data_IF_683836880925
#
_entry.id   IF_683836880925
#
_cell.length_a   1.000
_cell.length_b   1.000
_cell.length_c   1.000
_cell.angle_alpha   90.00
_cell.angle_beta   90.00
_cell.angle_gamma   90.00
#
_symmetry.space_group_name_H-M   'P 1'
#
loop_
_entity.id
_entity.type
_entity.pdbx_description
1 polymer ?
#
# COMPACT_ATOMS: atom_id res chain seq x y z
N UNK A 1 -17.03 25.00 -5.32
CA UNK A 1 -17.08 23.75 -4.31
C UNK A 1 -16.69 22.64 -5.22
N UNK A 2 -15.29 22.49 -5.80
CA UNK A 2 -15.27 21.18 -6.90
C UNK A 2 -14.82 19.85 -5.94
N UNK A 3 -15.82 18.52 -5.64
CA UNK A 3 -15.61 17.59 -4.56
C UNK A 3 -14.27 16.86 -5.64
N UNK A 4 -13.06 16.58 -4.98
CA UNK A 4 -12.43 15.64 -5.80
C UNK A 4 -12.72 14.43 -5.70
N UNK A 5 -12.77 13.69 -6.86
CA UNK A 5 -12.79 12.22 -7.19
C UNK A 5 -14.09 12.23 -6.68
N UNK A 6 -15.31 12.11 -7.21
CA UNK A 6 -16.30 11.96 -6.74
C UNK A 6 -16.96 10.72 -7.13
N UNK A 7 -16.29 10.02 -7.76
CA UNK A 7 -16.44 8.56 -8.10
C UNK A 7 -15.63 7.88 -6.88
N UNK A 8 -14.86 7.96 -6.48
CA UNK A 8 -14.15 7.41 -5.50
C UNK A 8 -14.53 7.36 -4.00
N UNK A 9 -15.24 8.66 -3.69
CA UNK A 9 -15.99 8.88 -2.65
C UNK A 9 -16.86 8.36 -2.46
N UNK A 10 -17.92 8.02 -3.35
CA UNK A 10 -19.58 8.01 -3.08
C UNK A 10 -19.70 6.90 -3.76
N UNK A 11 -19.11 6.67 -5.06
CA UNK A 11 -19.72 5.69 -6.27
C UNK A 11 -18.96 3.75 -6.01
N UNK A 12 -17.69 4.10 -5.13
CA UNK A 12 -16.81 3.37 -5.93
C UNK A 12 -17.00 2.16 -4.45
N UNK A 13 -17.72 0.85 -4.58
CA UNK A 13 -18.06 -0.13 -3.58
C UNK A 13 -16.03 -0.13 -2.98
N UNK A 14 -15.22 -0.17 -3.56
CA UNK A 14 -13.91 -0.73 -2.92
C UNK A 14 -13.92 0.60 -2.10
N UNK A 15 -14.28 1.63 -2.41
CA UNK A 15 -13.99 3.08 -1.26
C UNK A 15 -14.92 2.87 0.03
N UNK A 16 -15.98 2.42 0.28
CA UNK A 16 -16.79 1.89 1.32
C UNK A 16 -15.75 1.06 1.82
N UNK A 17 -15.83 -0.41 1.50
CA UNK A 17 -14.72 -0.94 1.78
C UNK A 17 -13.86 -0.77 2.74
N UNK A 18 -13.00 0.33 1.92
CA UNK A 18 -11.62 0.38 2.29
C UNK A 18 -11.21 1.40 3.90
N UNK A 19 -12.97 2.31 3.24
CA UNK A 19 -13.52 3.19 4.31
C UNK A 19 -13.26 2.94 5.69
N UNK A 20 -14.19 1.43 5.50
CA UNK A 20 -14.76 0.63 6.70
C UNK A 20 -13.33 -0.28 7.12
N UNK A 21 -12.25 -0.81 6.40
CA UNK A 21 -11.65 -1.26 6.94
C UNK A 21 -10.59 -0.55 7.26
N UNK A 22 -10.52 0.95 7.17
CA UNK A 22 -9.58 1.98 7.73
C UNK A 22 -10.05 2.25 9.19
N UNK A 23 -11.22 2.35 9.15
CA UNK A 23 -11.88 2.95 10.31
C UNK A 23 -11.78 2.01 11.46
N UNK A 24 -12.14 0.68 10.84
CA UNK A 24 -11.41 -0.85 12.11
C UNK A 24 -10.15 -0.37 12.51
N UNK A 25 -9.34 -0.37 11.60
CA UNK A 25 -7.39 -0.12 11.61
C UNK A 25 -6.91 0.02 13.22
N UNK A 26 -6.07 -0.66 13.65
CA UNK A 26 -5.93 -0.14 15.17
C UNK A 26 -5.08 0.71 14.99
N UNK A 27 -4.07 0.78 14.05
CA UNK A 27 -3.27 1.61 13.22
C UNK A 27 -3.36 2.86 12.95
N UNK A 28 -3.26 4.01 13.52
CA UNK A 28 -3.80 5.50 13.66
C UNK A 28 -2.99 6.38 13.73
N UNK A 29 -3.32 7.41 13.02
CA UNK A 29 -2.15 8.42 12.75
C UNK A 29 -2.61 9.49 14.18
N UNK A 30 -1.70 9.47 14.93
CA UNK A 30 -2.07 9.64 16.77
C UNK A 30 -0.68 11.06 16.53
N UNK A 31 -0.96 12.33 17.12
CA UNK A 31 -0.56 13.47 17.18
C UNK A 31 -0.36 13.48 18.64
N UNK A 32 0.91 13.87 19.09
CA UNK A 32 1.79 14.39 20.26
C UNK A 32 1.45 15.45 20.42
N UNK A 33 0.23 15.58 21.22
CA UNK A 33 0.40 17.34 21.88
C UNK A 33 1.16 18.12 22.61
N UNK A 34 2.33 17.52 23.26
CA UNK A 34 3.39 18.21 23.49
C UNK A 34 3.83 19.29 23.01
N UNK A 35 4.16 18.17 21.59
CA UNK A 35 5.90 18.88 20.99
C UNK A 35 5.00 19.38 19.40
N UNK A 36 4.00 19.34 19.73
CA UNK A 36 2.79 20.14 18.52
C UNK A 36 2.82 21.75 18.28
N UNK A 37 3.13 22.78 17.73
CA UNK A 37 3.17 23.76 17.55
C UNK A 37 2.05 24.39 16.63
N UNK A 38 1.82 23.43 16.44
CA UNK A 38 -0.36 23.96 16.03
C UNK A 38 -0.49 24.45 14.44
N UNK A 39 0.88 24.29 13.65
CA UNK A 39 0.92 25.06 12.33
C UNK A 39 0.49 24.71 11.46
N UNK A 40 -0.92 23.50 11.49
CA UNK A 40 -1.98 23.05 10.82
C UNK A 40 -1.70 22.81 9.45
N UNK A 41 -0.28 22.46 9.05
CA UNK A 41 0.46 22.12 7.90
C UNK A 41 0.04 20.74 8.00
N UNK A 42 -0.12 19.77 8.23
CA UNK A 42 -1.08 18.39 8.53
C UNK A 42 -2.28 18.55 7.86
N UNK A 43 -3.17 19.42 7.91
CA UNK A 43 -3.98 19.33 7.68
C UNK A 43 -4.56 20.36 6.36
N UNK A 44 -3.81 20.60 6.40
CA UNK A 44 -3.31 21.73 4.25
C UNK A 44 -3.16 20.72 3.14
N UNK A 45 -2.04 19.58 3.93
CA UNK A 45 -1.79 18.17 3.06
C UNK A 45 -2.51 17.36 2.96
N UNK A 46 -3.94 17.16 3.87
CA UNK A 46 -4.69 16.42 3.67
C UNK A 46 -5.32 15.79 2.89
N UNK A 47 -5.19 14.97 1.81
CA UNK A 47 -6.45 14.98 0.40
C UNK A 47 -7.45 14.67 0.82
N UNK A 48 -8.23 14.02 1.94
CA UNK A 48 -9.35 13.54 2.32
C UNK A 48 -10.13 15.13 3.13
N UNK A 49 -9.07 16.58 3.67
CA UNK A 49 -9.51 17.60 3.96
C UNK A 49 -9.68 17.65 5.72
N UNK A 50 -9.01 16.36 6.37
CA UNK A 50 -9.45 16.07 7.64
C UNK A 50 -8.61 17.31 8.23
N UNK A 51 -9.41 17.64 9.42
CA UNK A 51 -8.54 18.29 10.21
C UNK A 51 -7.37 17.16 11.77
N UNK A 52 -6.62 17.29 10.88
CA UNK A 52 -5.69 16.76 11.88
C UNK A 52 -4.92 17.55 12.99
N UNK A 53 -4.38 18.79 12.78
CA UNK A 53 -3.99 19.39 13.47
C UNK A 53 -4.82 19.51 15.10
N UNK A 54 -6.02 18.84 15.05
CA UNK A 54 -6.88 19.10 16.67
C UNK A 54 -6.97 17.88 16.88
N UNK A 55 -7.14 16.79 15.85
CA UNK A 55 -7.30 15.40 16.42
C UNK A 55 -6.07 15.10 17.15
N UNK A 56 -6.02 14.35 18.47
CA UNK A 56 -5.31 13.59 18.80
C UNK A 56 -5.00 12.45 17.96
N UNK A 57 -6.47 11.47 17.48
CA UNK A 57 -5.69 10.75 17.11
C UNK A 57 -6.84 10.68 15.69
N UNK A 58 -6.62 10.92 14.51
CA UNK A 58 -7.39 10.55 13.15
C UNK A 58 -8.49 9.52 13.42
N UNK A 59 -9.84 9.69 13.77
CA UNK A 59 -10.71 8.63 13.36
C UNK A 59 -11.56 9.08 12.08
N UNK A 60 -10.97 9.12 11.17
CA UNK A 60 -12.06 9.11 10.17
C UNK A 60 -12.40 8.01 9.12
N UNK A 61 -12.92 7.61 8.86
CA UNK A 61 -13.52 6.49 7.52
C UNK A 61 -12.56 6.92 6.28
N UNK A 62 -12.33 8.65 5.69
CA UNK A 62 -12.11 9.03 4.75
C UNK A 62 -10.33 8.99 5.14
N UNK A 63 -9.99 8.87 5.90
CA UNK A 63 -8.31 8.59 6.11
C UNK A 63 -7.93 7.35 5.47
N UNK A 64 -7.47 7.62 4.61
CA UNK A 64 -6.68 6.30 3.72
C UNK A 64 -5.27 5.83 4.45
N UNK A 65 -4.79 6.33 5.17
CA UNK A 65 -3.26 6.45 5.69
C UNK A 65 -2.23 6.59 4.88
N UNK A 66 -2.25 7.81 4.22
CA UNK A 66 -1.28 7.71 3.21
C UNK A 66 -0.23 8.79 3.24
N UNK A 67 0.27 8.82 5.33
CA UNK A 67 1.28 9.16 5.42
C UNK A 67 1.86 11.21 5.59
N UNK A 68 1.04 11.47 3.67
CA UNK A 68 1.76 13.13 3.69
C UNK A 68 1.37 13.97 5.21
N UNK A 69 0.56 13.53 5.97
CA UNK A 69 0.20 14.47 7.02
C UNK A 69 1.43 13.82 8.42
N UNK A 70 2.26 13.18 8.49
CA UNK A 70 3.48 12.71 8.46
C UNK A 70 4.31 13.58 8.65
N UNK A 71 4.95 13.12 6.95
CA UNK A 71 6.20 13.65 5.93
C UNK A 71 5.21 15.29 6.20
N UNK A 72 4.72 15.74 5.89
CA UNK A 72 4.75 17.60 6.25
C UNK A 72 4.69 17.83 7.66
N UNK A 73 5.19 17.38 8.67
CA UNK A 73 5.31 17.70 9.96
C UNK A 73 6.82 18.18 10.09
N UNK A 74 6.62 19.83 10.70
CA UNK A 74 8.05 20.16 10.81
C UNK A 74 8.64 19.61 11.97
N UNK A 75 7.80 19.47 12.64
CA UNK A 75 8.69 18.93 14.22
C UNK A 75 8.53 17.21 13.97
N UNK A 76 9.91 16.79 14.27
CA UNK A 76 10.44 15.02 14.03
C UNK A 76 9.00 14.25 15.21
N UNK A 77 9.02 13.23 14.80
CA UNK A 77 7.87 12.65 15.98
C UNK A 77 6.76 12.83 16.63
N UNK A 78 6.50 14.15 15.53
CA UNK A 78 5.05 15.00 16.42
C UNK A 78 3.86 14.33 16.14
N UNK A 79 3.61 13.62 14.84
CA UNK A 79 2.69 12.87 14.09
C UNK A 79 3.47 11.25 13.51
N UNK A 80 2.67 10.39 14.25
CA UNK A 80 3.22 9.05 13.69
C UNK A 80 1.87 8.23 13.59
N UNK A 81 2.14 7.08 12.98
CA UNK A 81 1.38 5.99 12.60
C UNK A 81 1.27 4.76 14.10
N UNK A 82 0.54 4.35 14.60
CA UNK A 82 0.80 3.53 16.01
C UNK A 82 -0.48 3.03 16.20
N UNK A 83 -0.28 2.01 17.24
CA UNK A 83 -1.43 1.61 18.28
C UNK A 83 -2.10 2.19 19.09
N UNK A 84 -3.14 2.08 19.79
CA UNK A 84 -3.42 2.69 21.17
C UNK A 84 -2.28 2.17 21.93
N UNK A 85 -1.89 4.17 22.49
CA UNK A 85 -1.58 3.92 23.94
C UNK A 85 0.07 3.46 24.08
N UNK A 86 0.46 3.11 22.88
CA UNK A 86 2.35 2.66 22.80
C UNK A 86 2.88 4.19 22.37
N UNK A 87 4.05 4.46 22.63
CA UNK A 87 5.08 5.61 22.14
C UNK A 87 4.77 5.92 20.61
N UNK A 88 4.89 6.28 19.76
CA UNK A 88 5.14 6.67 18.40
C UNK A 88 6.87 6.40 18.53
N UNK A 89 7.29 5.18 18.17
CA UNK A 89 8.65 4.96 17.68
C UNK A 89 8.28 4.63 16.52
N UNK A 90 8.64 4.76 15.52
CA UNK A 90 8.88 4.02 14.28
C UNK A 90 9.74 3.12 14.37
N UNK A 91 9.12 1.50 13.94
CA UNK A 91 10.47 0.37 13.49
C UNK A 91 11.56 1.05 12.71
N UNK A 92 12.62 1.13 12.67
CA UNK A 92 13.55 1.18 11.95
C UNK A 92 13.40 0.69 10.79
N UNK A 93 13.67 1.66 9.95
CA UNK A 93 13.28 1.28 8.59
C UNK A 93 14.24 -0.38 7.98
N UNK A 94 15.41 -0.48 8.34
CA UNK A 94 15.75 -2.05 7.87
C UNK A 94 15.82 -3.23 8.59
N UNK A 95 14.98 -2.96 9.69
CA UNK A 95 14.57 -3.77 10.44
C UNK A 95 13.30 -4.76 9.65
N UNK A 96 12.20 -3.50 9.38
CA UNK A 96 11.03 -3.87 8.78
C UNK A 96 11.12 -4.63 7.67
N UNK A 97 12.27 -4.46 7.09
CA UNK A 97 12.72 -4.47 5.79
C UNK A 97 12.67 -6.02 5.52
N UNK A 98 13.64 -5.83 6.94
CA UNK A 98 14.32 -7.56 6.88
C UNK A 98 13.23 -8.54 7.59
N UNK A 99 12.56 -7.95 8.29
CA UNK A 99 11.30 -8.95 8.45
C UNK A 99 10.37 -9.33 7.68
N UNK A 100 9.69 -7.99 6.74
CA UNK A 100 9.27 -8.64 5.14
C UNK A 100 9.78 -9.40 4.61
N UNK A 101 11.20 -9.44 4.26
CA UNK A 101 11.73 -10.48 3.59
C UNK A 101 11.99 -11.34 4.45
N UNK A 102 12.33 -12.17 5.31
CA UNK A 102 11.92 -13.52 6.08
C UNK A 102 10.99 -13.58 6.02
N UNK A 103 9.79 -13.27 6.39
CA UNK A 103 8.27 -13.42 6.26
C UNK A 103 8.33 -14.00 4.66
N UNK A 104 8.33 -13.42 3.58
CA UNK A 104 8.45 -13.97 2.67
C UNK A 104 9.16 -15.14 2.37
N UNK A 105 10.47 -15.15 2.19
CA UNK A 105 11.16 -16.56 2.31
C UNK A 105 10.40 -17.40 3.12
N UNK A 106 10.01 -17.17 4.16
CA UNK A 106 9.69 -18.37 5.12
C UNK A 106 8.10 -18.87 4.84
N UNK A 107 7.51 -18.21 4.14
CA UNK A 107 6.22 -18.28 3.04
C UNK A 107 6.46 -19.29 2.18
N UNK A 108 7.12 -18.94 1.04
CA UNK A 108 7.56 -19.23 -0.32
C UNK A 108 8.18 -20.62 0.53
N UNK A 109 9.72 -20.46 1.03
CA UNK A 109 10.10 -22.02 1.17
C UNK A 109 9.39 -23.05 2.03
N UNK A 110 8.56 -22.40 2.92
CA UNK A 110 7.96 -23.47 3.52
C UNK A 110 6.56 -23.67 2.54
N UNK A 111 6.03 -23.40 1.92
CA UNK A 111 5.44 -23.55 0.46
C UNK A 111 5.68 -24.99 -0.81
N UNK A 112 7.65 -24.55 -0.74
CA UNK A 112 8.43 -25.07 -1.02
C UNK A 112 8.33 -26.54 -0.71
N UNK A 113 9.02 -26.34 0.70
CA UNK A 113 9.12 -27.84 1.27
C UNK A 113 8.12 -28.86 1.55
N UNK A 114 6.85 -28.17 1.39
CA UNK A 114 5.48 -28.84 1.70
C UNK A 114 5.55 -29.30 0.35
N UNK A 115 6.14 -28.98 -0.48
CA UNK A 115 5.54 -29.51 -1.94
C UNK A 115 4.59 -28.84 -2.75
N UNK A 116 3.77 -27.73 -1.68
CA UNK A 116 2.49 -26.92 -2.34
C UNK A 116 3.09 -26.13 -3.82
N UNK A 117 4.44 -25.91 -3.78
CA UNK A 117 4.74 -24.96 -4.91
C UNK A 117 5.25 -25.66 -6.11
N UNK A 118 3.88 -25.76 -7.19
CA UNK A 118 3.86 -26.27 -8.10
C UNK A 118 2.74 -25.73 -8.93
N UNK A 119 3.52 -25.67 -10.31
CA UNK A 119 2.63 -25.41 -11.08
C UNK A 119 1.82 -26.68 -12.02
N UNK A 120 0.55 -25.92 -12.39
CA UNK A 120 -0.54 -27.38 -12.97
C UNK A 120 0.49 -27.18 -14.18
N UNK A 121 0.90 -26.40 -15.00
CA UNK A 121 1.38 -26.62 -16.44
C UNK A 121 2.40 -27.76 -16.20
N UNK A 122 2.69 -28.48 -16.96
CA UNK A 122 4.03 -29.10 -17.34
C UNK A 122 5.32 -28.46 -18.18
N UNK A 123 6.52 -28.08 -18.13
CA UNK A 123 7.64 -27.86 -18.82
C UNK A 123 7.52 -27.87 -20.43
N UNK A 124 7.20 -29.18 -20.96
CA UNK A 124 6.88 -29.16 -21.79
C UNK A 124 5.52 -28.39 -22.96
N UNK A 125 4.50 -28.73 -21.91
CA UNK A 125 3.43 -27.40 -22.86
C UNK A 125 4.00 -26.07 -22.60
N UNK A 126 4.74 -25.92 -21.30
CA UNK A 126 5.07 -24.55 -21.13
C UNK A 126 5.76 -23.53 -22.34
N UNK A 127 6.94 -24.87 -22.52
CA UNK A 127 7.89 -24.10 -23.87
C UNK A 127 6.83 -24.19 -25.23
N UNK A 128 6.08 -25.35 -25.06
CA UNK A 128 5.43 -24.78 -26.55
C UNK A 128 4.72 -23.81 -26.58
N UNK A 129 4.01 -23.36 -25.29
CA UNK A 129 3.04 -22.53 -25.31
C UNK A 129 3.92 -20.95 -25.66
N UNK A 130 5.24 -21.10 -24.92
CA UNK A 130 6.11 -19.81 -25.35
C UNK A 130 6.45 -19.62 -26.94
N UNK A 131 6.79 -20.48 -27.98
CA UNK A 131 6.99 -20.76 -29.15
C UNK A 131 5.88 -20.12 -29.96
N UNK A 132 4.80 -20.45 -29.31
CA UNK A 132 3.71 -20.52 -30.04
C UNK A 132 2.91 -19.01 -29.69
N UNK A 133 3.70 -18.08 -29.25
CA UNK A 133 3.19 -16.87 -28.23
C UNK A 133 2.56 -16.16 -29.42
N UNK A 134 3.09 -15.92 -30.70
CA UNK A 134 2.31 -15.22 -31.85
C UNK A 134 1.76 -15.98 -32.61
N UNK A 135 1.38 -17.08 -32.22
CA UNK A 135 0.19 -17.98 -33.12
C UNK A 135 -1.52 -16.97 -32.90
N UNK A 136 -2.12 -17.05 -34.01
CA UNK A 136 -3.14 -16.20 -34.06
C UNK A 136 -4.21 -16.56 -32.64
N UNK A 137 -3.90 -17.61 -31.93
CA UNK A 137 -4.76 -18.42 -30.82
C UNK A 137 -4.82 -17.37 -29.82
N UNK A 138 -3.35 -16.35 -29.52
CA UNK A 138 -3.29 -15.53 -28.46
C UNK A 138 -3.94 -14.76 -29.47
N UNK A 139 -5.16 -13.60 -28.72
CA UNK A 139 -4.84 -12.17 -28.97
C UNK A 139 -4.39 -11.29 -28.14
N UNK A 140 -3.16 -11.20 -28.26
CA UNK A 140 -2.49 -10.04 -27.44
C UNK A 140 -3.05 -8.53 -27.61
N UNK A 141 -2.98 -7.96 -26.81
CA UNK A 141 -4.19 -6.56 -26.62
C UNK A 141 -2.87 -5.72 -27.04
N UNK A 142 -1.46 -5.74 -26.88
CA UNK A 142 0.02 -5.30 -27.38
C UNK A 142 -0.47 -5.19 -29.08
N UNK A 143 -0.05 -4.18 -29.36
CA UNK A 143 0.83 -3.86 -30.76
C UNK A 143 1.76 -4.76 -31.01
N UNK A 144 2.34 -4.36 -32.55
CA UNK A 144 3.68 -5.30 -32.78
C UNK A 144 4.49 -5.12 -31.68
N UNK A 145 4.87 -6.30 -31.14
CA UNK A 145 6.29 -6.51 -30.05
C UNK A 145 7.40 -6.64 -31.16
N UNK A 146 8.50 -6.11 -30.99
CA UNK A 146 9.79 -5.79 -31.87
C UNK A 146 10.82 -7.31 -31.71
N UNK A 147 10.88 -7.75 -32.83
CA UNK A 147 11.32 -9.48 -32.88
C UNK A 147 12.80 -9.14 -31.58
N UNK A 148 12.79 -10.02 -30.85
CA UNK A 148 13.94 -10.00 -29.92
C UNK A 148 15.33 -10.75 -30.53
N UNK A 149 16.07 -9.70 -30.89
CA UNK A 149 17.54 -9.61 -31.45
C UNK A 149 18.51 -11.08 -31.32
N UNK A 150 19.34 -11.74 -31.70
CA UNK A 150 20.20 -12.86 -31.01
C UNK A 150 21.24 -11.95 -30.31
N UNK A 151 21.51 -10.98 -30.12
CA UNK A 151 22.58 -10.21 -29.22
C UNK A 151 21.54 -9.28 -27.58
N UNK A 152 20.65 -9.96 -27.50
CA UNK A 152 20.29 -9.93 -25.71
C UNK A 152 20.52 -11.22 -24.71
#
# INVERSE_FOLDING_TARGET
MVFQNPWCRYFCPYGALLGMLSWLSPVKVTRNAETCTDCAKCTKVCPAKIVVHKATRVRSDECTGCYQCVEACPVKDTLAMGLPGKPTRAVPAPVFALLMAALFVALTGGAMLAGRWHNSIPKEEYLRRIQQLDAPVYHHARGDVAPYGAED
#
